data_IF_037118185193
#
_entry.id   IF_037118185193
#
_cell.length_a   1.000
_cell.length_b   1.000
_cell.length_c   1.000
_cell.angle_alpha   90.00
_cell.angle_beta   90.00
_cell.angle_gamma   90.00
#
_symmetry.space_group_name_H-M   'P 1'
#
loop_
_entity.id
_entity.type
_entity.pdbx_description
1 polymer ?
#
# COMPACT_ATOMS: atom_id res chain seq x y z
N UNK A 1 -50.10 5.35 -57.32
CA UNK A 1 -49.21 5.86 -56.72
C UNK A 1 -49.13 5.70 -55.60
N UNK A 2 -48.55 5.66 -55.11
CA UNK A 2 -48.31 5.19 -52.98
C UNK A 2 -47.86 6.89 -52.69
N UNK A 3 -49.16 6.66 -52.03
CA UNK A 3 -48.91 7.57 -50.86
C UNK A 3 -47.85 7.61 -49.49
N UNK A 4 -46.61 8.28 -49.48
CA UNK A 4 -45.10 8.44 -48.74
C UNK A 4 -45.84 9.03 -48.06
N UNK A 5 -46.57 8.64 -46.32
CA UNK A 5 -46.32 9.70 -45.50
C UNK A 5 -45.89 9.18 -44.10
N UNK A 6 -44.56 9.55 -43.96
CA UNK A 6 -43.70 9.45 -43.17
C UNK A 6 -44.25 9.29 -41.61
N UNK A 7 -44.97 8.49 -40.57
CA UNK A 7 -45.13 8.54 -39.59
C UNK A 7 -43.39 8.28 -38.52
N UNK A 8 -43.54 9.26 -37.91
CA UNK A 8 -42.18 8.70 -36.83
C UNK A 8 -43.16 7.88 -35.59
N UNK A 9 -41.97 6.53 -35.69
CA UNK A 9 -42.41 5.63 -34.41
C UNK A 9 -41.65 6.26 -33.35
N UNK A 10 -42.11 6.88 -32.13
CA UNK A 10 -41.49 7.28 -30.94
C UNK A 10 -41.77 5.47 -30.49
N UNK A 11 -40.42 4.66 -30.69
CA UNK A 11 -40.45 3.43 -29.74
C UNK A 11 -40.19 3.76 -28.38
N UNK A 12 -41.26 4.24 -26.98
CA UNK A 12 -41.31 3.64 -26.32
C UNK A 12 -40.71 3.09 -24.92
N UNK A 13 -39.17 3.14 -25.01
CA UNK A 13 -38.28 2.10 -24.09
C UNK A 13 -39.04 1.99 -22.87
N UNK A 14 -39.33 0.80 -22.33
CA UNK A 14 -39.57 0.53 -20.78
C UNK A 14 -38.97 0.56 -20.43
N UNK A 15 -38.77 1.68 -19.39
CA UNK A 15 -37.70 1.77 -18.21
C UNK A 15 -38.04 0.47 -17.45
N UNK A 16 -37.38 -0.39 -17.11
CA UNK A 16 -37.09 -1.91 -16.40
C UNK A 16 -36.77 -0.90 -15.09
N UNK A 17 -37.18 -0.31 -14.13
CA UNK A 17 -36.96 0.15 -13.04
C UNK A 17 -35.59 -0.84 -12.35
N UNK A 18 -34.31 -0.94 -12.79
CA UNK A 18 -33.53 -1.29 -11.91
C UNK A 18 -33.48 -0.47 -10.69
N UNK A 19 -33.93 -1.14 -9.37
CA UNK A 19 -33.73 -0.37 -8.39
C UNK A 19 -32.36 0.31 -8.13
N UNK A 20 -32.40 1.74 -7.41
CA UNK A 20 -30.87 2.21 -7.48
C UNK A 20 -30.58 1.48 -6.27
N UNK A 21 -29.54 0.97 -6.83
CA UNK A 21 -27.96 0.39 -5.64
C UNK A 21 -27.56 1.66 -4.79
N UNK A 22 -28.54 2.52 -4.45
CA UNK A 22 -27.73 3.25 -3.86
C UNK A 22 -28.67 3.96 -3.16
N UNK A 23 -29.59 3.53 -2.38
CA UNK A 23 -30.49 4.19 -1.06
C UNK A 23 -30.12 3.67 0.16
N UNK A 24 -28.90 3.03 0.18
CA UNK A 24 -28.31 2.42 1.53
C UNK A 24 -26.76 3.04 1.06
N UNK A 25 -26.08 3.71 0.83
CA UNK A 25 -24.70 4.40 0.86
C UNK A 25 -25.34 4.98 2.53
N UNK A 26 -24.87 3.68 3.44
CA UNK A 26 -24.62 4.24 4.66
C UNK A 26 -24.53 5.72 5.14
N UNK A 27 -24.84 6.43 5.72
CA UNK A 27 -24.65 7.99 6.06
C UNK A 27 -23.38 7.55 7.05
N UNK A 28 -22.34 7.33 6.61
CA UNK A 28 -20.89 7.58 7.02
C UNK A 28 -20.86 8.23 8.70
N UNK A 29 -21.14 7.28 9.69
CA UNK A 29 -21.20 8.22 10.72
C UNK A 29 -20.06 8.06 10.88
N UNK A 30 -19.79 9.72 11.52
CA UNK A 30 -18.78 10.43 12.08
C UNK A 30 -17.98 9.41 12.78
N UNK A 31 -16.30 8.99 12.60
CA UNK A 31 -15.80 8.33 13.44
C UNK A 31 -15.63 9.08 15.02
N UNK A 32 -15.97 8.13 15.92
CA UNK A 32 -15.94 8.78 17.70
C UNK A 32 -14.85 9.30 17.64
N UNK A 33 -13.54 9.11 16.94
CA UNK A 33 -12.22 9.81 17.35
C UNK A 33 -11.94 11.30 16.46
N UNK A 34 -13.03 11.36 15.78
CA UNK A 34 -13.37 12.85 14.88
C UNK A 34 -14.20 13.59 15.89
N UNK A 35 -15.10 12.80 16.76
CA UNK A 35 -16.21 13.43 17.44
C UNK A 35 -15.05 14.16 18.38
N UNK A 36 -14.47 13.36 19.72
CA UNK A 36 -13.87 13.46 20.46
C UNK A 36 -12.56 14.62 20.12
N UNK A 37 -12.09 14.77 19.32
CA UNK A 37 -11.23 15.81 18.45
C UNK A 37 -11.88 17.18 18.52
N UNK A 38 -13.00 17.03 17.73
CA UNK A 38 -14.14 17.98 17.62
C UNK A 38 -14.60 18.95 19.12
N UNK A 39 -14.56 18.21 19.99
CA UNK A 39 -15.05 18.34 21.33
C UNK A 39 -13.77 18.90 22.17
N UNK A 40 -12.53 18.56 21.78
CA UNK A 40 -11.63 19.50 22.77
C UNK A 40 -12.36 21.09 22.98
N UNK A 41 -11.03 22.00 23.73
CA UNK A 41 -10.78 22.94 23.72
C UNK A 41 -10.82 23.69 22.02
N UNK A 42 -11.08 24.90 21.82
CA UNK A 42 -10.21 25.55 20.88
C UNK A 42 -8.83 25.67 20.43
N UNK A 43 -7.95 26.04 21.99
CA UNK A 43 -6.37 26.10 21.74
C UNK A 43 -6.81 24.44 21.40
N UNK A 44 -6.86 23.58 22.14
CA UNK A 44 -6.01 22.14 21.88
C UNK A 44 -6.25 21.42 20.59
N UNK A 45 -7.74 21.87 19.94
CA UNK A 45 -8.02 21.25 18.79
C UNK A 45 -6.96 22.19 17.51
N UNK A 46 -6.23 23.48 17.91
CA UNK A 46 -5.39 24.04 17.04
C UNK A 46 -4.36 23.51 17.61
N UNK A 47 -3.98 23.26 18.69
CA UNK A 47 -2.17 22.33 19.40
C UNK A 47 -2.33 21.22 18.59
N UNK A 48 -3.19 20.21 18.36
CA UNK A 48 -3.23 19.03 17.55
C UNK A 48 -3.13 18.99 16.45
N UNK A 49 -4.19 19.88 15.77
CA UNK A 49 -3.97 20.02 14.06
C UNK A 49 -2.64 20.28 13.76
N UNK A 50 -1.66 21.12 14.59
CA UNK A 50 -0.52 21.69 14.48
C UNK A 50 0.10 20.37 14.15
N UNK A 51 0.08 19.67 15.75
CA UNK A 51 0.89 18.12 15.81
C UNK A 51 0.54 17.18 14.95
N UNK A 52 -0.67 17.00 13.94
CA UNK A 52 -0.74 16.07 13.60
C UNK A 52 0.00 15.90 12.14
N UNK A 53 -0.53 17.41 11.64
CA UNK A 53 0.19 17.77 9.95
C UNK A 53 1.31 17.75 9.94
N UNK A 54 1.93 18.43 11.52
CA UNK A 54 3.57 17.78 11.70
C UNK A 54 4.25 16.93 11.70
N UNK A 55 3.25 15.63 12.20
CA UNK A 55 3.82 14.10 12.30
C UNK A 55 3.97 14.07 10.98
N UNK A 56 2.87 14.11 10.23
CA UNK A 56 3.04 13.78 8.82
C UNK A 56 4.03 14.27 7.69
N UNK A 57 4.30 15.56 7.66
CA UNK A 57 5.14 16.56 6.93
C UNK A 57 6.86 15.63 7.64
N UNK A 58 6.96 15.69 8.68
CA UNK A 58 8.30 15.16 9.70
C UNK A 58 8.58 13.69 9.00
N UNK A 59 7.18 12.73 9.07
CA UNK A 59 7.06 11.32 8.52
C UNK A 59 7.68 11.49 7.02
N UNK A 60 6.87 12.08 6.38
CA UNK A 60 7.05 12.10 4.67
C UNK A 60 8.68 12.88 4.36
N UNK A 61 9.40 13.48 4.99
CA UNK A 61 10.40 13.95 5.25
C UNK A 61 12.09 12.81 5.50
N UNK A 62 11.47 11.62 5.80
CA UNK A 62 12.38 10.42 6.47
C UNK A 62 13.25 10.83 7.46
N UNK A 63 12.26 12.25 8.50
CA UNK A 63 12.41 12.35 9.69
C UNK A 63 12.28 12.12 10.93
N UNK A 64 12.19 11.23 11.07
CA UNK A 64 11.57 9.71 11.82
C UNK A 64 11.63 10.06 13.42
N UNK A 65 12.96 10.73 13.52
CA UNK A 65 12.78 10.70 15.70
C UNK A 65 12.17 12.20 15.91
N UNK A 66 12.14 12.72 14.68
CA UNK A 66 11.40 13.95 15.16
C UNK A 66 10.36 13.46 14.79
N UNK A 67 9.95 12.93 14.21
CA UNK A 67 8.33 12.22 13.85
C UNK A 67 7.57 11.90 15.21
N UNK A 68 8.79 10.79 16.00
CA UNK A 68 8.26 10.26 16.94
C UNK A 68 7.98 11.32 18.42
N UNK A 69 8.71 12.52 18.15
CA UNK A 69 8.75 13.52 18.90
C UNK A 69 7.67 14.22 18.90
N UNK A 70 7.15 14.57 17.98
CA UNK A 70 6.12 15.44 17.87
C UNK A 70 5.05 14.46 17.75
N UNK A 71 4.65 13.01 17.30
CA UNK A 71 3.89 12.05 17.58
C UNK A 71 3.08 12.20 19.85
N UNK A 72 4.52 12.31 20.48
CA UNK A 72 4.00 12.07 21.75
C UNK A 72 3.15 13.63 22.30
N UNK A 73 3.90 14.38 21.35
CA UNK A 73 2.89 15.97 21.86
C UNK A 73 1.23 15.85 21.83
N UNK A 74 1.35 15.40 20.67
CA UNK A 74 -0.30 15.32 19.58
C UNK A 74 -1.46 13.97 20.58
N UNK A 75 -0.14 12.97 21.27
CA UNK A 75 -0.78 12.26 22.12
C UNK A 75 -0.92 12.81 23.22
N UNK A 76 -0.41 13.95 23.88
CA UNK A 76 -0.53 14.28 25.21
C UNK A 76 -1.96 14.82 24.79
N UNK A 77 -2.11 15.71 24.20
CA UNK A 77 -3.69 16.37 24.06
C UNK A 77 -5.10 15.47 23.28
N UNK A 78 -4.60 14.07 22.96
CA UNK A 78 -5.65 12.77 22.28
C UNK A 78 -4.44 11.78 21.40
N UNK A 79 -4.78 10.81 22.08
CA UNK A 79 -4.02 9.55 21.47
C UNK A 79 -4.87 8.55 21.30
N UNK A 80 -6.21 8.60 21.13
CA UNK A 80 -7.06 7.64 20.04
C UNK A 80 -7.31 7.85 18.40
N UNK A 81 -6.18 8.73 17.98
CA UNK A 81 -5.87 9.03 16.51
C UNK A 81 -5.55 7.73 15.91
N UNK A 82 -6.47 6.86 15.04
CA UNK A 82 -5.84 6.24 14.19
C UNK A 82 -4.59 6.13 13.08
N UNK A 83 -4.82 7.68 12.90
CA UNK A 83 -3.65 8.17 12.11
C UNK A 83 -2.85 8.42 12.10
N UNK A 84 -2.72 8.75 13.78
CA UNK A 84 -1.57 8.96 14.37
C UNK A 84 -0.80 7.62 14.67
N UNK A 85 -1.53 6.53 15.50
CA UNK A 85 -0.91 5.32 15.69
C UNK A 85 -0.35 4.66 14.51
N UNK A 86 -1.20 4.97 13.52
CA UNK A 86 -0.55 4.50 11.76
C UNK A 86 0.85 5.18 11.58
N UNK A 87 1.32 6.18 12.12
CA UNK A 87 2.41 6.90 11.70
C UNK A 87 3.23 6.46 12.89
N UNK A 88 2.97 6.11 14.37
CA UNK A 88 3.92 5.54 14.97
C UNK A 88 4.18 4.24 14.60
N UNK A 89 3.43 3.58 14.12
CA UNK A 89 3.78 2.22 13.84
C UNK A 89 4.67 2.22 12.31
N UNK A 90 4.51 2.95 11.33
CA UNK A 90 5.32 3.53 10.03
C UNK A 90 6.34 3.85 10.43
N UNK A 91 6.92 4.73 11.78
CA UNK A 91 7.92 5.11 12.23
C UNK A 91 9.03 4.39 12.96
N UNK A 92 8.33 3.22 13.77
CA UNK A 92 8.99 1.63 14.21
C UNK A 92 9.12 0.84 13.08
N UNK A 93 8.79 0.56 11.73
CA UNK A 93 8.83 -0.08 10.75
C UNK A 93 10.12 0.69 10.25
N UNK A 94 10.73 2.09 10.08
CA UNK A 94 11.62 2.54 9.52
C UNK A 94 12.99 2.11 10.94
N UNK A 95 13.00 1.59 11.88
CA UNK A 95 13.56 1.44 12.67
C UNK A 95 14.01 -0.12 12.80
N UNK A 96 13.38 -0.60 11.98
CA UNK A 96 13.07 -2.45 11.84
C UNK A 96 12.72 -2.97 13.17
N UNK A 97 11.81 -2.32 14.43
CA UNK A 97 11.52 -2.77 15.36
C UNK A 97 9.88 -3.09 15.45
N UNK A 98 9.89 -4.07 14.68
CA UNK A 98 8.52 -4.68 14.18
C UNK A 98 7.30 -5.02 15.29
N UNK A 99 7.94 -5.07 16.30
CA UNK A 99 7.12 -5.35 17.71
C UNK A 99 6.33 -4.22 17.99
N UNK A 100 7.30 -3.34 17.86
CA UNK A 100 6.83 -2.11 18.68
C UNK A 100 5.76 -1.06 17.24
N UNK A 101 6.10 -1.61 16.25
CA UNK A 101 5.13 -1.29 15.19
C UNK A 101 4.03 -2.08 15.21
N UNK A 102 4.02 -2.92 15.10
CA UNK A 102 2.28 -3.93 15.37
C UNK A 102 1.81 -3.70 16.31
N UNK A 103 2.33 -3.51 18.00
CA UNK A 103 1.54 -2.77 18.80
C UNK A 103 0.91 -1.35 18.54
N UNK A 104 1.32 -0.26 17.74
CA UNK A 104 0.81 0.20 17.10
C UNK A 104 -0.37 0.53 16.59
N UNK A 105 0.18 -0.82 15.90
CA UNK A 105 -0.65 -0.88 14.20
C UNK A 105 -1.81 -1.57 14.85
N UNK A 106 -2.11 -2.46 15.96
CA UNK A 106 -2.95 -2.35 16.94
C UNK A 106 -4.08 -2.16 17.44
N UNK A 107 -3.75 -0.97 18.00
CA UNK A 107 -4.22 -0.19 18.54
C UNK A 107 -5.05 0.88 17.75
N UNK A 108 -4.12 0.79 16.28
CA UNK A 108 -5.29 2.06 15.22
C UNK A 108 -6.03 0.89 15.20
N UNK A 109 -6.56 -0.26 14.52
CA UNK A 109 -7.38 -1.36 14.64
C UNK A 109 -8.43 -1.86 15.41
N UNK A 110 -8.45 -1.31 16.57
CA UNK A 110 -8.72 -1.51 17.49
C UNK A 110 -9.46 -0.07 17.81
N UNK A 111 -9.75 0.48 17.19
CA UNK A 111 -10.32 1.99 16.64
C UNK A 111 -11.07 1.85 15.61
N UNK A 112 -10.09 1.14 14.39
CA UNK A 112 -11.39 1.55 13.17
C UNK A 112 -10.48 0.52 12.55
N UNK A 113 -11.37 -0.34 12.96
CA UNK A 113 -11.32 -2.10 12.11
C UNK A 113 -11.36 -1.86 10.46
N UNK A 114 -10.49 -2.50 10.53
CA UNK A 114 -10.29 -2.64 8.67
C UNK A 114 -9.73 -1.39 8.45
N UNK A 115 -9.37 -0.55 8.57
CA UNK A 115 -8.02 0.20 8.40
C UNK A 115 -7.42 -0.01 7.26
N UNK A 116 -7.33 0.22 6.04
CA UNK A 116 -6.51 0.03 5.19
C UNK A 116 -4.72 0.00 5.35
N UNK A 117 -5.13 1.00 5.47
CA UNK A 117 -2.97 1.48 5.19
C UNK A 117 -2.56 0.89 6.52
N UNK A 118 -3.53 0.61 7.43
CA UNK A 118 -2.42 -0.15 8.29
C UNK A 118 -2.44 -1.76 8.44
N UNK A 119 -3.56 -2.44 7.57
CA UNK A 119 -3.94 -3.26 6.96
C UNK A 119 -2.55 -3.74 6.30
N UNK A 120 -1.59 -2.88 5.69
CA UNK A 120 -1.27 -3.04 4.49
C UNK A 120 0.00 -2.84 5.13
N UNK A 121 0.11 -1.97 6.21
CA UNK A 121 1.86 -1.83 6.36
C UNK A 121 1.95 -3.03 7.29
N UNK A 122 1.00 -3.70 7.57
CA UNK A 122 1.32 -5.08 8.77
C UNK A 122 1.77 -6.17 7.31
N UNK A 123 0.98 -6.54 6.38
CA UNK A 123 1.56 -7.03 5.06
C UNK A 123 2.55 -6.88 4.84
N UNK A 124 3.33 -5.66 5.03
CA UNK A 124 4.82 -5.19 4.67
C UNK A 124 5.36 -5.69 5.85
N UNK A 125 5.54 -5.62 6.23
CA UNK A 125 5.78 -6.41 7.84
C UNK A 125 6.22 -8.16 7.98
N UNK A 126 4.64 -8.18 7.32
CA UNK A 126 4.81 -9.94 6.73
C UNK A 126 5.64 -9.86 5.65
N UNK A 127 5.63 -9.44 5.05
CA UNK A 127 6.50 -9.41 3.50
C UNK A 127 7.99 -9.27 3.97
N UNK A 128 8.85 -8.14 4.81
CA UNK A 128 10.06 -8.30 4.45
C UNK A 128 10.87 -9.07 5.66
N UNK A 129 9.63 -9.73 6.54
CA UNK A 129 9.97 -10.12 7.41
C UNK A 129 9.99 -11.91 7.00
N UNK A 130 9.78 -12.00 5.38
CA UNK A 130 10.05 -13.16 5.02
C UNK A 130 8.71 -14.12 5.35
N UNK A 131 7.63 -13.63 5.77
CA UNK A 131 6.15 -14.78 5.95
C UNK A 131 5.41 -14.39 5.14
N UNK A 132 6.06 -15.02 3.61
CA UNK A 132 5.10 -14.55 2.35
C UNK A 132 3.71 -14.81 2.22
N UNK A 133 3.42 -16.37 2.90
CA UNK A 133 2.46 -16.99 2.29
C UNK A 133 0.93 -16.23 3.60
N UNK A 134 1.67 -15.45 5.02
CA UNK A 134 0.79 -14.46 5.77
C UNK A 134 0.38 -13.16 5.01
N UNK A 135 1.75 -12.94 4.50
CA UNK A 135 1.65 -11.47 3.49
C UNK A 135 0.43 -11.59 2.73
N UNK A 136 0.25 -12.59 1.07
CA UNK A 136 -0.29 -12.51 0.05
C UNK A 136 -1.46 -13.16 0.83
N UNK A 137 -2.07 -13.46 1.89
CA UNK A 137 -3.35 -13.49 2.06
C UNK A 137 -3.63 -12.52 2.81
N UNK A 138 -3.28 -11.53 3.19
CA UNK A 138 -3.34 -9.97 3.94
C UNK A 138 -3.68 -9.38 2.17
N UNK A 139 -2.46 -9.75 1.51
CA UNK A 139 -2.55 -8.74 0.26
C UNK A 139 -3.63 -8.67 -0.73
N UNK A 140 -4.18 -10.20 -0.79
CA UNK A 140 -4.87 -10.63 -1.73
C UNK A 140 -6.60 -10.54 -0.88
N UNK A 141 -6.51 -10.10 0.29
CA UNK A 141 -7.70 -9.44 1.06
C UNK A 141 -8.02 -8.10 0.74
N UNK A 142 -6.89 -7.17 0.87
CA UNK A 142 -6.90 -6.11 0.14
C UNK A 142 -7.13 -5.44 -0.91
N UNK A 143 -6.70 -6.44 -2.25
CA UNK A 143 -6.54 -6.58 -3.59
C UNK A 143 -8.34 -6.17 -3.49
N UNK A 144 -9.28 -7.45 -2.89
CA UNK A 144 -10.38 -7.69 -2.99
C UNK A 144 -11.28 -6.27 -3.11
N UNK A 145 -10.77 -5.39 -1.20
CA UNK A 145 -11.28 -4.43 -0.79
C UNK A 145 -11.27 -3.22 -1.74
N UNK A 146 -10.07 -3.65 -2.37
CA UNK A 146 -9.82 -1.97 -3.16
C UNK A 146 -10.09 -2.13 -4.52
N UNK A 147 -10.64 -3.09 -4.94
CA UNK A 147 -11.31 -3.67 -6.27
C UNK A 147 -12.84 -2.91 -6.35
N UNK A 148 -13.27 -2.54 -5.35
CA UNK A 148 -14.29 -1.74 -4.94
C UNK A 148 -14.51 -0.59 -4.83
N UNK A 149 -13.03 0.21 -4.91
CA UNK A 149 -13.61 1.59 -4.43
C UNK A 149 -11.92 1.99 -5.07
N UNK A 150 -12.17 3.08 -5.61
CA UNK A 150 -11.69 3.98 -6.66
C UNK A 150 -10.65 4.92 -5.81
N UNK A 151 -10.51 5.33 -4.40
CA UNK A 151 -9.27 5.45 -3.37
C UNK A 151 -8.04 4.79 -3.23
N UNK A 152 -8.26 3.70 -3.44
CA UNK A 152 -7.39 2.50 -3.47
C UNK A 152 -6.40 2.25 -4.52
N UNK A 153 -7.25 2.73 -6.14
CA UNK A 153 -6.41 2.40 -7.53
C UNK A 153 -5.04 2.37 -7.68
N UNK A 154 -4.65 3.77 -6.88
CA UNK A 154 -3.09 3.89 -7.03
C UNK A 154 -2.26 3.10 -6.36
N UNK A 155 -2.72 2.32 -5.00
CA UNK A 155 -2.14 1.16 -4.43
C UNK A 155 -2.13 -0.25 -5.30
N UNK A 156 -2.85 -0.30 -5.69
CA UNK A 156 -3.43 -1.70 -6.44
C UNK A 156 -2.16 -2.57 -7.17
N UNK A 157 -1.65 -1.53 -8.11
CA UNK A 157 -0.04 -1.86 -8.38
C UNK A 157 0.55 -2.53 -7.81
N UNK A 158 0.76 -1.82 -7.09
CA UNK A 158 1.99 -2.28 -5.96
C UNK A 158 1.63 -3.51 -5.20
N UNK A 159 0.42 -3.66 -4.46
CA UNK A 159 -0.11 -5.14 -3.74
C UNK A 159 -0.43 -5.80 -4.73
N UNK A 160 -0.16 -6.13 -6.10
CA UNK A 160 -0.40 -7.03 -7.28
C UNK A 160 1.09 -7.38 -7.24
N UNK A 161 1.66 -6.32 -7.20
CA UNK A 161 3.25 -6.60 -7.51
C UNK A 161 3.94 -8.12 -6.58
N UNK A 162 3.73 -7.26 -5.16
CA UNK A 162 4.02 -7.47 -3.46
C UNK A 162 3.65 -9.29 -3.58
N UNK A 163 2.27 -9.77 -3.91
CA UNK A 163 1.62 -11.10 -4.39
C UNK A 163 2.19 -11.73 -4.96
N UNK A 164 2.76 -10.79 -6.40
CA UNK A 164 3.51 -12.04 -7.39
C UNK A 164 4.22 -12.27 -6.70
N UNK A 165 5.47 -11.49 -5.95
CA UNK A 165 7.05 -12.03 -5.48
C UNK A 165 6.57 -12.87 -4.29
N UNK A 166 5.28 -13.18 -3.60
CA UNK A 166 5.18 -13.63 -2.56
C UNK A 166 5.16 -15.16 -3.34
N UNK A 167 4.37 -15.43 -3.79
CA UNK A 167 3.74 -16.35 -5.38
C UNK A 167 5.15 -17.25 -5.53
N UNK A 168 5.91 -16.33 -5.84
CA UNK A 168 7.12 -16.47 -6.77
C UNK A 168 7.82 -17.15 -5.38
N UNK A 169 8.45 -16.83 -4.64
CA UNK A 169 8.71 -17.41 -3.26
C UNK A 169 8.28 -18.99 -2.51
N UNK A 170 7.09 -18.86 -3.00
CA UNK A 170 6.05 -20.17 -2.98
C UNK A 170 6.03 -21.31 -4.01
N UNK A 171 6.99 -20.42 -5.25
CA UNK A 171 7.05 -21.38 -5.97
C UNK A 171 5.88 -21.94 -6.76
N UNK A 172 4.64 -21.03 -6.79
CA UNK A 172 3.57 -20.43 -7.46
C UNK A 172 3.62 -19.52 -8.93
N UNK A 173 4.32 -20.11 -9.56
CA UNK A 173 4.68 -19.56 -10.80
C UNK A 173 4.00 -19.01 -11.34
N UNK A 174 2.48 -20.08 -12.28
CA UNK A 174 1.39 -19.99 -12.53
C UNK A 174 0.56 -18.57 -12.37
N UNK A 175 0.50 -18.95 -10.74
CA UNK A 175 -0.23 -18.29 -10.16
C UNK A 175 0.27 -16.70 -9.97
N UNK A 176 1.87 -16.51 -9.68
CA UNK A 176 2.58 -14.91 -9.87
C UNK A 176 1.74 -14.37 -11.19
N UNK A 177 2.35 -15.30 -12.30
CA UNK A 177 2.01 -14.59 -13.71
C UNK A 177 0.66 -13.76 -14.17
N UNK A 178 -0.16 -14.52 -13.21
CA UNK A 178 -1.70 -13.87 -13.43
C UNK A 178 -2.05 -11.90 -12.99
N UNK A 179 -1.02 -12.02 -12.03
CA UNK A 179 -0.73 -10.91 -11.38
C UNK A 179 -0.36 -9.34 -12.38
N UNK A 180 -0.17 -9.77 -13.79
CA UNK A 180 0.60 -8.80 -14.72
C UNK A 180 -0.44 -9.69 -15.99
N UNK A 181 -1.08 -10.50 -15.95
CA UNK A 181 -1.77 -11.24 -17.31
C UNK A 181 -2.86 -9.99 -17.78
N UNK A 182 -3.13 -9.11 -17.24
CA UNK A 182 -3.55 -7.90 -17.80
C UNK A 182 -3.23 -6.69 -17.52
N UNK A 183 -1.76 -6.48 -18.39
CA UNK A 183 -0.94 -5.58 -17.64
C UNK A 183 0.16 -5.44 -19.43
N UNK A 184 0.21 -4.18 -19.67
CA UNK A 184 1.19 -4.24 -20.99
C UNK A 184 1.77 -2.60 -21.16
N UNK A 185 2.93 -2.56 -21.73
CA UNK A 185 3.81 -1.66 -22.04
C UNK A 185 2.72 -0.22 -22.12
N UNK A 186 1.75 -0.22 -22.09
CA UNK A 186 0.58 0.88 -21.64
C UNK A 186 0.01 1.24 -20.60
N UNK A 187 -0.03 0.18 -19.56
CA UNK A 187 0.21 0.51 -18.42
C UNK A 187 0.43 1.66 -17.41
N UNK A 188 -0.06 2.16 -16.81
CA UNK A 188 0.31 3.68 -15.99
C UNK A 188 1.19 3.19 -15.00
N UNK A 189 1.24 2.10 -14.47
CA UNK A 189 2.08 1.77 -13.50
C UNK A 189 3.34 1.21 -14.22
N UNK A 190 4.37 1.28 -13.04
CA UNK A 190 5.69 0.36 -13.14
C UNK A 190 5.21 -1.11 -13.52
N UNK A 191 3.89 -1.71 -12.93
CA UNK A 191 3.54 -2.95 -12.65
C UNK A 191 4.20 -4.04 -13.92
N UNK A 192 3.42 -3.92 -15.49
CA UNK A 192 4.63 -4.46 -16.47
C UNK A 192 5.55 -4.80 -16.20
N UNK A 193 6.40 -3.79 -16.44
CA UNK A 193 7.97 -3.79 -16.32
C UNK A 193 8.42 -4.15 -14.72
N UNK A 194 8.39 -4.30 -13.95
CA UNK A 194 8.62 -4.54 -12.44
C UNK A 194 8.36 -6.27 -12.54
N UNK A 195 7.02 -6.82 -12.95
CA UNK A 195 6.42 -8.26 -13.01
C UNK A 195 7.79 -8.96 -14.13
N UNK A 196 7.68 -8.64 -14.91
CA UNK A 196 8.72 -8.89 -15.54
C UNK A 196 10.29 -9.74 -15.10
N UNK A 197 10.65 -8.26 -14.92
CA UNK A 197 11.81 -8.05 -14.39
C UNK A 197 11.85 -9.06 -13.29
N UNK A 198 10.80 -9.42 -12.02
CA UNK A 198 10.78 -10.75 -11.39
C UNK A 198 10.72 -11.89 -11.58
N UNK A 199 9.59 -11.73 -12.59
CA UNK A 199 9.65 -13.56 -13.54
C UNK A 199 11.19 -13.62 -13.87
N UNK A 200 11.94 -12.80 -14.36
CA UNK A 200 13.15 -13.09 -15.20
C UNK A 200 14.29 -13.36 -14.10
N UNK A 201 14.50 -12.40 -13.01
CA UNK A 201 15.07 -13.14 -12.01
C UNK A 201 14.93 -14.38 -11.14
N UNK A 202 13.78 -14.58 -10.88
CA UNK A 202 13.14 -15.50 -10.53
C UNK A 202 13.15 -17.14 -11.41
N UNK A 203 13.85 -16.48 -12.76
CA UNK A 203 14.58 -17.88 -13.67
C UNK A 203 15.69 -17.61 -13.51
N UNK A 204 16.41 -17.16 -13.06
CA UNK A 204 17.80 -16.89 -13.33
C UNK A 204 18.41 -15.95 -14.60
N UNK A 205 17.38 -15.54 -15.18
CA UNK A 205 17.81 -15.00 -16.29
C UNK A 205 18.08 -12.88 -16.01
N UNK A 206 19.09 -12.63 -14.84
CA UNK A 206 19.77 -11.60 -14.73
C UNK A 206 19.38 -10.61 -15.29
N UNK A 207 20.09 -11.22 -16.45
CA UNK A 207 20.44 -9.93 -17.74
C UNK A 207 19.33 -9.62 -18.57
N UNK A 208 18.28 -10.35 -18.17
CA UNK A 208 16.42 -10.00 -19.05
C UNK A 208 16.10 -9.35 -17.87
N UNK A 209 16.18 -9.44 -16.63
CA UNK A 209 15.39 -8.70 -15.99
C UNK A 209 16.29 -7.19 -15.50
N UNK A 210 16.96 -6.87 -15.76
CA UNK A 210 18.39 -5.59 -16.03
C UNK A 210 17.82 -5.04 -17.06
N UNK A 211 16.93 -5.57 -18.17
CA UNK A 211 16.66 -4.90 -19.01
C UNK A 211 15.61 -4.63 -19.10
N UNK A 212 14.88 -5.30 -18.38
CA UNK A 212 13.13 -5.18 -17.93
C UNK A 212 13.08 -3.83 -17.04
N UNK A 213 13.78 -3.65 -15.72
CA UNK A 213 14.26 -2.53 -14.95
C UNK A 213 14.50 -1.33 -15.74
N UNK A 214 15.70 -1.52 -16.73
CA UNK A 214 16.00 -0.37 -17.77
C UNK A 214 15.10 0.57 -18.71
N UNK A 215 14.38 -0.76 -19.12
CA UNK A 215 13.25 0.12 -20.08
C UNK A 215 11.67 0.53 -18.90
N UNK A 216 11.62 0.12 -17.25
CA UNK A 216 10.96 1.14 -16.93
C UNK A 216 11.24 2.29 -16.14
N UNK A 217 12.84 2.36 -16.10
CA UNK A 217 13.60 3.66 -15.82
C UNK A 217 13.23 4.67 -17.19
N UNK A 218 13.37 4.20 -18.24
CA UNK A 218 12.93 5.25 -19.56
C UNK A 218 11.41 5.60 -19.58
N UNK A 219 10.51 4.84 -19.07
CA UNK A 219 9.26 4.86 -19.69
C UNK A 219 8.87 5.76 -18.01
N UNK A 220 9.29 5.51 -16.71
CA UNK A 220 8.72 6.37 -15.77
C UNK A 220 9.81 7.07 -14.89
N UNK A 221 9.88 8.27 -16.22
CA UNK A 221 11.39 8.98 -15.69
C UNK A 221 11.61 10.08 -14.49
N UNK A 222 10.28 9.98 -13.65
CA UNK A 222 10.52 10.50 -12.37
C UNK A 222 10.37 9.53 -11.55
N UNK A 223 11.59 9.63 -10.90
CA UNK A 223 12.78 8.59 -9.84
C UNK A 223 11.47 8.41 -8.43
N UNK A 224 10.83 9.21 -8.02
CA UNK A 224 9.95 9.31 -7.10
C UNK A 224 8.75 8.23 -7.36
N UNK A 225 8.29 7.68 -8.77
CA UNK A 225 7.61 6.41 -8.78
C UNK A 225 7.92 5.32 -9.13
N UNK A 226 9.01 5.35 -9.16
CA UNK A 226 9.66 3.87 -9.49
C UNK A 226 10.48 3.44 -7.69
N UNK A 227 10.62 4.58 -6.75
CA UNK A 227 10.84 3.76 -5.43
C UNK A 227 10.23 2.98 -4.71
N UNK A 228 9.22 3.10 -4.53
CA UNK A 228 8.65 2.05 -4.01
C UNK A 228 8.42 0.41 -4.44
N UNK A 229 9.05 0.76 -6.16
CA UNK A 229 9.14 -0.60 -6.76
C UNK A 229 10.92 -1.51 -6.33
N UNK A 230 11.45 -0.10 -6.49
CA UNK A 230 12.33 -0.75 -6.31
C UNK A 230 13.16 -1.40 -4.81
N UNK A 231 12.82 -0.54 -4.05
CA UNK A 231 12.72 -0.84 -2.71
C UNK A 231 11.99 -1.93 -2.14
N UNK A 232 10.80 -2.62 -3.00
CA UNK A 232 10.78 -3.75 -2.97
C UNK A 232 11.38 -4.81 -3.10
N UNK A 233 12.42 -4.47 -4.59
CA UNK A 233 12.92 -5.65 -4.89
C UNK A 233 14.15 -6.02 -4.43
N UNK A 234 14.92 -4.52 -3.92
CA UNK A 234 15.93 -4.88 -2.52
C UNK A 234 15.56 -5.33 -1.28
N UNK A 235 14.42 -5.29 -0.85
CA UNK A 235 13.77 -5.97 0.39
C UNK A 235 14.18 -7.20 0.22
N UNK A 236 13.41 -7.55 -1.02
CA UNK A 236 13.06 -8.96 -1.80
C UNK A 236 14.40 -9.67 -2.04
N UNK A 237 14.98 -9.07 -2.50
CA UNK A 237 16.82 -9.68 -2.50
C UNK A 237 17.22 -10.30 -4.06
N UNK A 238 16.05 -9.43 -5.11
CA UNK A 238 16.71 -9.48 -6.35
C UNK A 238 17.56 -8.33 -6.33
N UNK A 239 17.62 -7.01 -6.08
CA UNK A 239 18.76 -5.82 -6.44
C UNK A 239 19.02 -5.96 -5.22
N UNK A 240 20.72 -5.58 -5.23
CA UNK A 240 21.85 -5.25 -3.90
C UNK A 240 21.17 -3.67 -4.10
N UNK A 241 21.14 -3.37 -2.68
CA UNK A 241 20.94 -2.33 -2.03
C UNK A 241 22.50 -1.34 -2.06
N UNK A 242 22.62 -0.53 -2.76
CA UNK A 242 23.68 0.47 -2.65
C UNK A 242 24.01 1.16 -1.19
N UNK A 243 23.12 1.23 -0.61
CA UNK A 243 22.98 2.05 0.96
C UNK A 243 23.05 0.72 1.69
N UNK A 244 24.32 0.69 2.51
CA UNK A 244 24.94 -0.55 3.47
C UNK A 244 24.97 -1.64 2.87
N UNK A 245 25.45 -2.42 2.00
CA UNK A 245 25.99 -3.70 1.44
C UNK A 245 26.02 -4.44 3.40
N UNK A 246 25.95 -5.36 3.36
CA UNK A 246 26.75 -6.43 4.26
C UNK A 246 26.83 -5.63 5.56
N UNK A 247 25.53 -5.95 6.52
CA UNK A 247 25.98 -5.75 7.80
C UNK A 247 25.62 -7.57 8.01
N UNK A 248 26.01 -8.28 7.56
CA UNK A 248 26.11 -10.12 7.95
C UNK A 248 26.42 -9.62 8.96
N UNK A 249 25.42 -10.06 10.02
CA UNK A 249 25.92 -10.20 11.40
C UNK A 249 26.16 -11.91 11.21
N UNK A 250 27.57 -12.45 11.06
CA UNK A 250 28.48 -13.06 11.01
C UNK A 250 28.94 -12.52 12.56
N UNK A 251 27.89 -12.28 13.70
CA UNK A 251 28.38 -12.62 14.72
C UNK A 251 28.70 -13.96 15.80
N UNK A 252 29.39 -14.50 15.00
CA UNK A 252 30.03 -16.09 15.64
C UNK A 252 31.39 -15.91 16.18
N UNK A 253 31.96 -15.55 17.38
CA UNK A 253 33.25 -15.60 17.42
C UNK A 253 34.12 -16.47 16.99
N UNK A 254 35.68 -16.57 16.41
CA UNK A 254 36.22 -17.87 15.71
C UNK A 254 36.63 -18.41 16.82
N UNK A 255 36.59 -19.61 16.96
CA UNK A 255 36.78 -20.87 17.36
C UNK A 255 38.06 -21.13 17.22
N UNK A 256 39.13 -20.83 18.16
CA UNK A 256 40.31 -20.75 17.88
C UNK A 256 40.45 -22.25 18.46
N UNK A 257 41.01 -23.13 17.89
CA UNK A 257 42.43 -24.61 17.96
C UNK A 257 43.13 -24.58 16.64
#
# INVERSE_FOLDING_TARGET
MKKITLALLVSTLCLSAQKPKSAEAEKQKIPQWIVDIRALSQEDQEKYGISAQRCKQLFDQKRVFECLAEIRKAEEIYDQNPAILNLRGACYVEFRNFDKALDAFKLALEIQKGNFNVRFNIAEIKFVSQKYQESLVELESLLKDASGDSNYAGMIPLIKFKSLLCKLKLKDVDGAKKYIADTDFLSDSPIYYYGNAALEYNNGNIAEAEKWLARARRVFSNPKSLGPWQDTLIEFGYIKSFYGGDLDLESGPPTGE
#
